data_IF_584389501771
#
_entry.id   IF_584389501771
#
_cell.length_a   1.000
_cell.length_b   1.000
_cell.length_c   1.000
_cell.angle_alpha   90.00
_cell.angle_beta   90.00
_cell.angle_gamma   90.00
#
_symmetry.space_group_name_H-M   'P 1'
#
loop_
_entity.id
_entity.type
_entity.pdbx_description
1 polymer ?
#
# COMPACT_ATOMS: atom_id res chain seq x y z
N UNK A 1 -0.80 18.00 7.87
CA UNK A 1 -2.30 16.89 8.32
C UNK A 1 -2.04 16.05 7.40
N UNK A 2 -2.58 14.95 7.65
CA UNK A 2 -2.76 13.54 6.71
C UNK A 2 -3.98 13.36 6.32
N UNK A 3 -4.37 13.62 4.80
CA UNK A 3 -5.39 13.51 3.68
C UNK A 3 -5.24 11.81 3.57
N UNK A 4 -7.05 11.33 3.98
CA UNK A 4 -7.37 9.93 3.85
C UNK A 4 -7.10 10.07 2.27
N UNK A 5 -7.74 10.35 1.42
CA UNK A 5 -7.87 10.36 -0.18
C UNK A 5 -6.80 10.09 -0.61
N UNK A 6 -5.64 10.64 -0.04
CA UNK A 6 -4.09 11.09 -0.74
C UNK A 6 -3.23 9.63 0.13
N UNK A 7 -3.74 8.89 0.71
CA UNK A 7 -3.34 7.67 1.48
C UNK A 7 -3.95 6.55 1.02
N UNK A 8 -4.93 6.55 0.67
CA UNK A 8 -5.33 5.61 -0.30
C UNK A 8 -5.02 5.29 -1.58
N UNK A 9 -4.62 6.51 -2.44
CA UNK A 9 -4.34 6.34 -3.77
C UNK A 9 -2.69 6.06 -3.70
N UNK A 10 -1.74 6.96 -2.99
CA UNK A 10 -0.33 6.47 -2.03
C UNK A 10 -0.46 5.30 -2.69
N UNK A 11 -1.27 4.44 -1.34
CA UNK A 11 -1.49 3.14 -0.89
C UNK A 11 -1.52 2.01 -2.03
N UNK A 12 -2.36 2.49 -3.03
CA UNK A 12 -2.55 1.12 -3.75
C UNK A 12 -1.63 1.20 -5.07
N UNK A 13 -1.03 2.77 -5.44
CA UNK A 13 0.03 2.80 -6.55
C UNK A 13 1.44 2.43 -5.96
N UNK A 14 1.66 2.91 -5.13
CA UNK A 14 3.12 2.70 -4.10
C UNK A 14 3.67 1.94 -3.25
N UNK A 15 1.92 1.35 -2.67
CA UNK A 15 1.94 0.31 -1.47
C UNK A 15 2.95 -1.06 -1.56
N UNK A 16 3.38 -1.30 -2.84
CA UNK A 16 4.04 -2.27 -2.94
C UNK A 16 5.87 -2.04 -2.55
N UNK A 17 5.72 -1.23 -2.69
CA UNK A 17 7.21 -0.12 -2.45
C UNK A 17 7.21 0.22 -0.89
N UNK A 18 6.48 0.29 -0.15
CA UNK A 18 5.82 0.59 1.19
C UNK A 18 6.11 1.88 1.12
N UNK A 19 6.18 2.98 0.20
CA UNK A 19 6.14 3.97 0.23
C UNK A 19 4.74 5.08 0.58
N UNK A 20 3.69 4.25 0.92
CA UNK A 20 2.76 5.29 1.51
C UNK A 20 2.88 5.16 2.89
N UNK A 21 3.52 4.21 3.67
CA UNK A 21 3.96 4.67 5.47
C UNK A 21 4.77 5.68 5.52
N UNK A 22 5.89 5.81 4.29
CA UNK A 22 6.36 7.32 4.22
C UNK A 22 5.52 8.58 4.97
N UNK A 23 4.87 8.56 3.77
CA UNK A 23 3.75 9.83 3.82
C UNK A 23 3.18 9.40 5.45
N UNK A 24 2.39 8.08 5.81
CA UNK A 24 1.92 8.36 6.90
C UNK A 24 2.55 8.56 8.08
N UNK A 25 3.74 7.90 7.64
CA UNK A 25 4.36 8.07 9.96
C UNK A 25 5.99 8.40 9.70
N UNK A 26 6.27 9.09 8.33
CA UNK A 26 7.56 10.16 8.37
C UNK A 26 8.52 8.99 8.63
N UNK A 27 8.60 7.50 8.26
CA UNK A 27 9.53 6.87 8.07
C UNK A 27 9.37 5.07 7.71
N UNK A 28 10.34 4.97 7.14
CA UNK A 28 10.49 3.88 6.26
C UNK A 28 11.25 2.71 7.80
N UNK A 29 9.87 1.80 7.89
CA UNK A 29 9.86 1.12 9.00
C UNK A 29 10.03 -0.58 8.56
N UNK A 30 9.71 -1.30 9.68
CA UNK A 30 10.19 -2.79 8.82
C UNK A 30 9.27 -3.06 8.39
N UNK A 31 7.69 -2.73 8.38
CA UNK A 31 6.63 -3.53 7.61
C UNK A 31 6.56 -2.90 6.00
N UNK A 32 7.46 -1.58 5.85
CA UNK A 32 7.69 -0.98 4.49
C UNK A 32 8.77 -1.71 3.81
N UNK A 33 10.36 -2.03 4.95
CA UNK A 33 10.80 -2.97 4.11
C UNK A 33 10.42 -4.91 4.03
N UNK A 34 9.28 -5.08 4.47
CA UNK A 34 8.60 -6.07 5.09
C UNK A 34 7.45 -5.94 3.04
N UNK A 35 7.65 -4.91 2.80
CA UNK A 35 6.49 -5.24 1.14
C UNK A 35 7.54 -4.48 0.18
N UNK A 36 8.73 -4.00 0.24
CA UNK A 36 9.87 -3.93 -0.51
C UNK A 36 10.53 -5.28 -0.58
N UNK A 37 10.74 -5.72 0.04
CA UNK A 37 11.99 -7.21 -0.66
C UNK A 37 10.70 -7.77 -1.17
N UNK A 38 10.00 -8.65 -0.65
CA UNK A 38 9.17 -9.62 -1.27
C UNK A 38 8.74 -8.85 -2.67
N UNK A 39 8.19 -7.33 -3.13
CA UNK A 39 8.51 -7.01 -4.52
C UNK A 39 9.35 -7.01 -5.60
N UNK A 40 10.59 -6.98 -4.82
CA UNK A 40 11.60 -7.12 -5.22
C UNK A 40 11.92 -8.01 -6.20
N UNK A 41 11.92 -9.23 -5.19
CA UNK A 41 11.97 -10.52 -5.30
C UNK A 41 11.29 -11.30 -6.36
N UNK A 42 9.95 -10.73 -6.36
CA UNK A 42 8.73 -11.03 -7.12
C UNK A 42 9.42 -10.27 -8.33
N UNK A 43 9.60 -9.25 -8.53
CA UNK A 43 10.00 -8.46 -10.29
C UNK A 43 10.94 -9.51 -10.72
N UNK A 44 11.96 -9.57 -9.49
CA UNK A 44 13.08 -9.98 -10.32
C UNK A 44 12.34 -11.59 -10.78
N UNK A 45 11.79 -12.24 -10.06
CA UNK A 45 10.97 -13.56 -10.76
C UNK A 45 10.44 -13.68 -12.15
N UNK A 46 9.62 -12.15 -12.23
CA UNK A 46 8.60 -12.00 -13.75
C UNK A 46 10.03 -11.31 -14.77
N UNK A 47 10.72 -10.79 -14.61
CA UNK A 47 12.05 -10.51 -15.60
C UNK A 47 13.08 -11.74 -15.64
N UNK A 48 13.01 -12.81 -14.79
CA UNK A 48 13.77 -14.26 -15.20
C UNK A 48 12.92 -14.78 -16.06
N UNK A 49 11.57 -14.89 -15.66
CA UNK A 49 10.74 -16.01 -16.29
C UNK A 49 10.48 -15.27 -18.02
N UNK A 50 10.42 -13.80 -18.03
CA UNK A 50 10.49 -13.49 -19.25
C UNK A 50 11.74 -13.44 -20.06
N UNK A 51 13.16 -13.45 -19.50
CA UNK A 51 14.44 -13.93 -20.25
C UNK A 51 14.60 -15.51 -19.89
N UNK A 52 14.04 -16.46 -19.10
CA UNK A 52 14.19 -17.37 -19.46
C UNK A 52 12.86 -18.72 -20.21
N UNK A 53 11.89 -17.86 -20.22
CA UNK A 53 10.84 -18.40 -19.84
C UNK A 53 10.27 -19.26 -18.85
N UNK A 54 8.87 -20.07 -19.08
CA UNK A 54 8.28 -20.41 -17.92
C UNK A 54 8.43 -21.96 -17.14
N UNK A 55 9.79 -22.23 -17.85
CA UNK A 55 10.17 -23.55 -17.40
C UNK A 55 11.10 -23.55 -15.98
N UNK A 56 11.79 -22.26 -16.22
CA UNK A 56 12.59 -21.65 -14.76
C UNK A 56 11.26 -21.92 -13.67
N UNK A 57 11.80 -23.10 -12.75
CA UNK A 57 10.97 -23.18 -11.51
C UNK A 57 11.21 -21.98 -10.62
N UNK A 58 12.36 -21.33 -10.72
CA UNK A 58 13.08 -20.54 -9.65
C UNK A 58 11.51 -19.32 -9.95
N UNK A 59 11.52 -19.26 -10.85
CA UNK A 59 10.54 -17.97 -11.66
C UNK A 59 9.05 -18.04 -10.99
N UNK A 60 8.73 -19.45 -10.32
CA UNK A 60 7.20 -19.58 -10.35
C UNK A 60 7.39 -19.55 -8.63
N UNK A 61 8.63 -19.64 -7.84
CA UNK A 61 8.28 -19.49 -6.79
C UNK A 61 8.80 -18.10 -6.20
N UNK A 62 9.44 -17.23 -7.30
CA UNK A 62 9.80 -15.79 -6.66
C UNK A 62 8.28 -14.68 -7.60
N UNK A 63 7.82 -15.30 -8.65
CA UNK A 63 7.06 -14.03 -9.22
C UNK A 63 5.23 -13.93 -7.81
N UNK A 64 4.83 -15.27 -6.97
CA UNK A 64 3.85 -14.81 -5.81
C UNK A 64 3.90 -13.89 -5.38
N UNK A 65 5.26 -13.88 -4.49
CA UNK A 65 5.88 -12.53 -3.88
C UNK A 65 5.85 -11.01 -4.24
N UNK A 66 5.71 -10.64 -5.52
CA UNK A 66 4.85 -9.27 -6.03
C UNK A 66 3.32 -9.20 -6.24
N UNK A 67 2.89 -10.56 -6.78
CA UNK A 67 1.21 -11.08 -6.42
C UNK A 67 0.96 -10.71 -5.14
N UNK A 68 1.21 -10.96 -4.06
CA UNK A 68 1.16 -11.22 -2.53
C UNK A 68 1.15 -9.42 -1.99
N UNK A 69 2.32 -8.60 -2.15
CA UNK A 69 2.92 -7.76 -1.59
C UNK A 69 1.43 -6.28 -2.34
N UNK A 70 1.47 -6.73 -4.15
CA UNK A 70 0.19 -5.74 -4.39
C UNK A 70 -1.24 -6.23 -3.55
N UNK A 71 -1.39 -7.78 -3.41
CA UNK A 71 -2.71 -7.39 -3.01
C UNK A 71 -2.67 -7.06 -1.53
N UNK A 72 -1.69 -7.36 -0.43
CA UNK A 72 -2.02 -6.98 0.84
C UNK A 72 -1.52 -5.14 0.40
N UNK A 73 -1.42 -4.67 -0.35
CA UNK A 73 -1.46 -3.17 -0.38
C UNK A 73 -2.90 -2.60 -0.81
N UNK A 74 -2.92 -3.48 -1.95
CA UNK A 74 -4.74 -3.17 -2.06
C UNK A 74 -5.96 -3.06 -0.80
N UNK A 75 -5.68 -4.57 0.01
CA UNK A 75 -6.44 -4.94 1.27
C UNK A 75 -6.31 -3.13 2.45
N UNK A 76 -4.79 -2.88 2.48
CA UNK A 76 -4.51 -1.71 2.86
C UNK A 76 -5.37 -0.40 2.70
N UNK A 77 -5.34 -0.13 1.49
CA UNK A 77 -5.90 0.87 0.64
C UNK A 77 -7.28 0.83 1.14
N UNK A 78 -7.85 -0.42 0.85
CA UNK A 78 -9.61 -0.49 1.51
C UNK A 78 -9.49 -0.28 2.88
N UNK A 79 -8.76 -0.31 3.57
CA UNK A 79 -9.19 -0.33 4.85
C UNK A 79 -8.58 1.30 5.84
N UNK A 80 -7.50 1.46 4.61
CA UNK A 80 -7.32 2.92 4.79
C UNK A 80 -8.72 3.78 4.35
N UNK A 81 -9.57 3.68 3.52
CA UNK A 81 -10.55 4.28 2.45
C UNK A 81 -11.88 4.17 2.59
N UNK A 82 -12.19 2.66 3.85
CA UNK A 82 -13.42 2.45 4.38
C UNK A 82 -13.34 2.80 6.29
N UNK A 83 -11.56 3.32 6.79
CA UNK A 83 -11.90 3.64 8.26
C UNK A 83 -12.71 4.98 8.00
N UNK A 84 -13.53 4.99 9.38
CA UNK A 84 -14.27 6.01 9.85
C UNK A 84 -13.52 7.43 10.48
N UNK A 85 -14.15 8.51 9.88
CA UNK A 85 -12.90 10.00 9.94
C UNK A 85 -12.28 10.21 11.18
N UNK A 86 -13.63 10.21 12.12
CA UNK A 86 -12.68 9.91 13.91
C UNK A 86 -11.75 8.81 14.07
N UNK A 87 -11.90 7.72 12.89
CA UNK A 87 -10.58 6.31 13.59
C UNK A 87 -9.42 7.56 12.72
N UNK A 88 -9.26 7.75 11.84
CA UNK A 88 -8.35 8.47 10.77
C UNK A 88 -7.72 9.29 11.63
N UNK A 89 -8.39 10.49 11.86
CA UNK A 89 -8.12 11.58 12.65
C UNK A 89 -6.93 10.90 13.99
N UNK A 90 -7.84 10.25 15.41
CA UNK A 90 -7.35 9.63 16.01
C UNK A 90 -5.99 8.99 15.84
N UNK A 91 -6.11 8.23 14.99
CA UNK A 91 -3.95 7.60 14.78
C UNK A 91 -3.38 8.33 13.99
N UNK A 92 -3.92 9.76 12.86
CA UNK A 92 -3.05 10.11 11.88
C UNK A 92 -2.50 11.48 12.31
N UNK A 93 -3.74 11.91 12.76
CA UNK A 93 -4.24 13.88 13.19
C UNK A 93 -4.25 13.79 14.85
N UNK A 94 -3.51 13.01 15.03
CA UNK A 94 -4.09 13.73 16.94
C UNK A 94 -4.24 14.87 17.56
N UNK A 95 -3.20 15.70 16.47
CA UNK A 95 -3.71 17.01 16.62
C UNK A 95 -4.58 18.13 16.64
N UNK A 96 -5.75 17.42 15.89
CA UNK A 96 -6.93 17.68 14.62
C UNK A 96 -8.00 17.52 16.05
N UNK A 97 -9.13 18.09 15.43
CA UNK A 97 -10.72 17.59 15.62
C UNK A 97 -10.93 16.65 15.16
N UNK A 98 -11.85 15.51 15.91
CA UNK A 98 -11.71 14.30 15.47
C UNK A 98 -12.75 14.20 13.83
N UNK A 99 -13.27 15.13 14.13
CA UNK A 99 -14.04 15.73 12.87
C UNK A 99 -13.51 16.15 11.51
N UNK A 100 -12.15 16.71 11.91
CA UNK A 100 -12.01 17.39 10.67
C UNK A 100 -11.16 16.75 9.13
N UNK A 101 -12.20 17.59 8.53
CA UNK A 101 -12.10 17.27 6.79
C UNK A 101 -10.99 16.42 6.28
N UNK A 102 -9.67 16.43 6.81
CA UNK A 102 -8.50 15.45 6.26
C UNK A 102 -8.74 13.71 6.80
N UNK A 103 -9.83 13.83 7.42
CA UNK A 103 -9.95 12.44 7.53
C UNK A 103 -11.40 12.28 6.66
N UNK A 104 -12.03 12.67 5.82
CA UNK A 104 -13.30 13.12 5.43
C UNK A 104 -13.13 11.78 4.23
N UNK A 105 -14.05 11.00 4.11
CA UNK A 105 -14.32 10.59 2.50
C UNK A 105 -14.87 11.27 1.44
N UNK A 106 -14.23 11.22 0.47
CA UNK A 106 -14.80 11.86 -1.00
C UNK A 106 -14.68 10.86 -1.73
N UNK A 107 -15.25 10.67 -3.31
CA UNK A 107 -16.31 10.32 -4.65
C UNK A 107 -14.05 9.84 -4.47
N UNK A 108 -13.08 10.22 -4.49
CA UNK A 108 -11.89 10.05 -5.21
C UNK A 108 -11.31 8.95 -4.19
N UNK A 109 -11.81 9.23 -2.52
CA UNK A 109 -11.60 7.73 -2.15
C UNK A 109 -12.23 6.91 -2.45
N UNK A 110 -13.60 7.04 -2.37
CA UNK A 110 -14.40 5.43 -2.89
C UNK A 110 -13.96 5.15 -4.16
N UNK A 111 -13.40 5.96 -4.71
CA UNK A 111 -12.97 5.62 -6.37
C UNK A 111 -11.46 4.73 -6.41
N UNK A 112 -11.13 4.99 -5.19
CA UNK A 112 -9.60 3.78 -5.06
C UNK A 112 -9.56 2.79 -4.29
N UNK A 113 -10.95 2.59 -3.72
CA UNK A 113 -11.36 1.05 -2.69
C UNK A 113 -12.48 0.42 -3.99
N UNK A 114 -12.91 0.79 -5.15
CA UNK A 114 -13.44 0.08 -6.29
C UNK A 114 -12.50 -0.78 -7.22
#
# INVERSE_FOLDING_TARGET
MKNKTVAVWLTLVTGPLGLHRLYLQRRFDGLSWLLLVPTLIGTYGVLRARENGLDDHLSWLLIPWVGLSVAASSLTAIVYGLMETEKWNARFNQNLPAESGAGASDWLTIGGVV
#
